data_IF_542953112012
#
_entry.id   IF_542953112012
#
_cell.length_a   1.000
_cell.length_b   1.000
_cell.length_c   1.000
_cell.angle_alpha   90.00
_cell.angle_beta   90.00
_cell.angle_gamma   90.00
#
_symmetry.space_group_name_H-M   'P 1'
#
loop_
_entity.id
_entity.type
_entity.pdbx_description
1 polymer ?
#
# COMPACT_ATOMS: atom_id res chain seq x y z
N UNK A 1 -29.47 -16.58 22.91
CA UNK A 1 -29.00 -15.04 22.52
C UNK A 1 -27.68 -15.30 23.15
N UNK A 2 -26.52 -15.23 22.53
CA UNK A 2 -25.23 -14.06 22.70
C UNK A 2 -23.93 -14.65 20.84
N UNK A 3 -24.38 -13.80 20.39
CA UNK A 3 -23.10 -13.51 19.01
C UNK A 3 -22.09 -13.53 19.35
N UNK A 4 -21.16 -14.25 18.81
CA UNK A 4 -19.61 -14.75 19.08
C UNK A 4 -18.99 -13.45 18.73
N UNK A 5 -18.66 -11.91 19.25
CA UNK A 5 -17.64 -11.48 17.95
C UNK A 5 -16.47 -11.46 17.68
N UNK A 6 -16.09 -11.61 16.59
CA UNK A 6 -15.27 -11.51 16.01
C UNK A 6 -13.65 -10.65 15.86
N UNK A 7 -14.01 -9.69 16.40
CA UNK A 7 -13.81 -8.55 16.67
C UNK A 7 -12.43 -7.92 18.10
N UNK A 8 -12.28 -8.72 18.76
CA UNK A 8 -12.12 -8.52 19.92
C UNK A 8 -10.50 -8.63 20.39
N UNK A 9 -9.57 -7.83 20.22
CA UNK A 9 -8.66 -7.11 20.48
C UNK A 9 -7.72 -7.99 21.81
N UNK A 10 -7.08 -9.54 21.89
CA UNK A 10 -6.24 -9.79 23.18
C UNK A 10 -5.55 -8.80 23.55
N UNK A 11 -5.47 -8.71 24.69
CA UNK A 11 -4.40 -7.72 25.27
C UNK A 11 -3.04 -9.07 25.03
N UNK A 12 -1.81 -9.15 24.59
CA UNK A 12 -1.29 -9.41 24.49
C UNK A 12 -0.51 -9.04 25.41
N UNK A 13 -0.06 -9.73 26.30
CA UNK A 13 1.40 -9.96 27.08
C UNK A 13 2.63 -9.49 26.96
N UNK A 14 3.59 -9.07 27.17
CA UNK A 14 4.81 -8.44 26.99
C UNK A 14 5.36 -9.38 26.72
N UNK A 15 5.62 -10.04 25.22
CA UNK A 15 6.96 -10.94 24.43
C UNK A 15 8.05 -10.34 24.32
N UNK A 16 9.14 -10.72 24.45
CA UNK A 16 10.53 -10.20 24.78
C UNK A 16 11.10 -10.70 23.22
N UNK A 17 11.91 -9.50 23.13
CA UNK A 17 12.86 -10.34 22.02
C UNK A 17 12.57 -10.66 20.65
N UNK A 18 11.72 -9.90 19.58
CA UNK A 18 11.60 -10.26 18.45
C UNK A 18 11.67 -8.93 17.31
N UNK A 19 12.79 -9.01 17.07
CA UNK A 19 13.15 -7.42 16.67
C UNK A 19 12.70 -7.72 14.55
N UNK A 20 11.86 -8.29 14.17
CA UNK A 20 11.17 -8.37 13.03
C UNK A 20 9.97 -7.80 13.32
N UNK A 21 10.29 -6.54 12.43
CA UNK A 21 9.70 -5.03 11.82
C UNK A 21 8.86 -5.76 10.41
N UNK A 22 7.48 -6.61 10.36
CA UNK A 22 6.52 -7.14 9.98
C UNK A 22 6.10 -5.78 9.00
N UNK A 23 6.37 -5.78 7.99
CA UNK A 23 6.05 -4.79 6.56
C UNK A 23 4.17 -5.30 6.41
N UNK A 24 3.24 -4.86 7.28
CA UNK A 24 2.28 -5.49 6.75
C UNK A 24 0.81 -4.22 5.91
N UNK A 25 1.64 -3.37 5.37
CA UNK A 25 1.15 -2.48 4.50
C UNK A 25 0.63 -3.82 3.36
N UNK A 26 -0.59 -3.72 3.04
CA UNK A 26 -1.02 -4.61 2.53
C UNK A 26 -0.20 -4.60 0.88
N UNK A 27 0.41 -6.02 1.12
CA UNK A 27 0.64 -6.23 -0.80
C UNK A 27 -0.58 -6.99 -0.95
N UNK A 28 -1.57 -6.37 -2.04
CA UNK A 28 -2.34 -6.67 -2.53
C UNK A 28 -1.87 -8.31 -2.80
N UNK A 29 -2.98 -9.27 -3.35
CA UNK A 29 -2.77 -10.70 -3.26
C UNK A 29 -1.89 -10.90 -5.14
N UNK A 30 -1.99 -9.88 -5.93
CA UNK A 30 -1.60 -10.25 -7.06
C UNK A 30 0.05 -9.00 -7.06
N UNK A 31 0.67 -8.56 -6.15
CA UNK A 31 1.65 -8.12 -6.10
C UNK A 31 2.77 -8.85 -6.94
N UNK A 32 3.61 -8.92 -7.24
CA UNK A 32 5.02 -9.18 -7.59
C UNK A 32 5.92 -10.17 -7.23
N UNK A 33 5.49 -11.08 -5.95
CA UNK A 33 6.69 -11.26 -4.96
C UNK A 33 8.16 -10.67 -4.66
N UNK A 34 8.88 -11.12 -6.12
CA UNK A 34 9.91 -10.60 -6.55
C UNK A 34 9.80 -9.14 -5.98
N UNK A 35 8.98 -8.06 -7.12
CA UNK A 35 9.20 -6.94 -6.93
C UNK A 35 8.75 -6.35 -5.57
N UNK A 36 8.10 -7.22 -4.72
CA UNK A 36 7.20 -6.74 -3.34
C UNK A 36 8.71 -6.73 -2.43
N UNK A 37 9.68 -7.98 -2.61
CA UNK A 37 10.71 -8.28 -1.63
C UNK A 37 11.66 -7.52 -2.23
N UNK A 38 11.85 -6.97 -3.31
CA UNK A 38 13.11 -5.76 -3.65
C UNK A 38 12.78 -4.60 -3.34
N UNK A 39 11.62 -4.14 -3.52
CA UNK A 39 10.67 -2.66 -2.94
C UNK A 39 11.58 -3.07 -1.74
N UNK A 40 11.25 -3.92 -0.70
CA UNK A 40 11.14 -3.67 0.62
C UNK A 40 13.23 -3.55 1.10
N UNK A 41 13.57 -4.51 0.31
CA UNK A 41 14.74 -3.89 0.62
C UNK A 41 15.59 -2.94 0.10
N UNK A 42 15.10 -2.48 -1.04
CA UNK A 42 15.71 -0.61 -1.32
C UNK A 42 14.99 0.14 -0.29
N UNK A 43 13.83 0.09 0.20
CA UNK A 43 13.42 0.98 1.13
C UNK A 43 14.29 0.94 2.24
N UNK A 44 14.31 -0.47 3.08
CA UNK A 44 15.45 -0.29 3.95
C UNK A 44 16.77 0.15 3.77
N UNK A 45 17.41 0.08 2.33
CA UNK A 45 18.54 0.15 1.93
C UNK A 45 18.70 1.94 2.03
N UNK A 46 17.42 2.48 1.61
CA UNK A 46 17.55 3.80 1.37
C UNK A 46 17.20 4.70 3.08
N UNK A 47 16.31 4.07 3.40
CA UNK A 47 16.51 4.46 5.41
C UNK A 47 17.52 4.28 6.16
N UNK A 48 18.36 3.34 5.73
CA UNK A 48 19.37 3.04 6.37
C UNK A 48 20.90 4.10 5.63
N UNK A 49 20.95 4.61 4.63
CA UNK A 49 21.75 5.29 3.67
C UNK A 49 21.33 6.61 3.98
N UNK A 50 20.06 7.50 4.45
CA UNK A 50 20.05 8.92 3.82
C UNK A 50 19.36 9.33 5.59
N UNK A 51 19.13 8.33 6.25
CA UNK A 51 18.89 8.67 7.75
C UNK A 51 17.84 9.90 7.46
N UNK A 52 16.65 9.09 6.98
CA UNK A 52 15.61 10.46 6.78
C UNK A 52 14.77 10.75 8.41
N UNK A 53 14.59 11.95 8.58
CA UNK A 53 13.94 12.42 9.88
C UNK A 53 12.71 11.56 9.96
N UNK A 54 12.44 10.51 11.06
CA UNK A 54 11.48 10.06 10.97
C UNK A 54 10.49 10.26 11.71
N UNK A 55 9.01 10.16 11.29
CA UNK A 55 8.25 10.33 12.23
C UNK A 55 8.02 10.26 13.27
N UNK A 56 7.60 10.89 14.32
CA UNK A 56 6.95 10.20 15.90
C UNK A 56 6.24 8.69 15.63
N UNK A 57 6.66 7.86 16.41
CA UNK A 57 5.68 6.68 16.58
C UNK A 57 4.45 6.94 16.77
N UNK A 58 3.55 6.14 16.13
CA UNK A 58 2.23 6.40 15.94
C UNK A 58 1.94 5.21 16.96
N UNK A 59 0.99 5.82 18.56
CA UNK A 59 1.02 5.24 19.34
C UNK A 59 -0.61 5.02 19.56
N UNK A 60 -1.40 3.91 18.89
CA UNK A 60 -2.54 3.94 18.91
C UNK A 60 -3.17 3.21 17.75
N UNK A 61 -4.85 3.66 17.31
CA UNK A 61 -4.90 3.23 16.10
C UNK A 61 -4.55 4.41 14.76
N UNK A 62 -3.54 3.94 14.12
CA UNK A 62 -2.91 4.96 12.82
C UNK A 62 -4.27 5.44 11.80
N UNK A 63 -5.52 4.34 11.99
CA UNK A 63 -6.05 5.21 10.94
C UNK A 63 -7.40 6.31 11.92
N UNK A 64 -7.22 6.78 13.07
CA UNK A 64 -7.21 8.08 13.79
C UNK A 64 -6.44 9.56 13.73
N UNK A 65 -5.11 9.04 13.53
CA UNK A 65 -3.81 9.66 13.20
C UNK A 65 -3.84 10.73 12.25
N UNK A 66 -4.39 11.99 12.20
CA UNK A 66 -4.56 12.70 11.77
C UNK A 66 -3.21 13.31 10.68
N UNK A 67 -2.10 13.10 11.34
CA UNK A 67 -0.74 13.72 10.98
C UNK A 67 0.06 12.37 10.34
N UNK A 68 -0.80 11.39 10.23
CA UNK A 68 -0.14 9.85 9.74
C UNK A 68 -0.14 10.05 8.28
N UNK A 69 1.32 10.10 7.94
CA UNK A 69 1.45 9.98 6.10
C UNK A 69 0.62 8.97 5.60
N UNK A 70 -0.53 9.65 4.60
CA UNK A 70 -1.20 8.24 4.14
C UNK A 70 -0.83 6.95 3.25
N UNK A 71 -1.11 6.25 3.05
CA UNK A 71 -1.00 5.04 2.02
C UNK A 71 -1.82 5.38 0.57
N UNK A 72 -1.17 5.42 -0.46
CA UNK A 72 -2.00 5.69 -1.77
C UNK A 72 -3.53 4.59 -1.90
N UNK A 73 -4.37 5.25 -2.07
CA UNK A 73 -6.35 4.99 -1.83
C UNK A 73 -6.31 4.12 -2.82
N UNK A 74 -6.28 4.45 -4.23
CA UNK A 74 -6.32 3.99 -5.36
C UNK A 74 -5.14 3.58 -6.41
N UNK A 75 -4.57 2.46 -7.54
CA UNK A 75 -3.51 2.80 -8.38
C UNK A 75 -3.27 3.64 -8.54
N UNK A 76 -4.16 4.64 -9.26
CA UNK A 76 -3.79 6.07 -9.70
C UNK A 76 -3.05 7.12 -8.67
N UNK A 77 -2.99 6.89 -7.76
CA UNK A 77 -2.72 7.37 -6.60
C UNK A 77 -1.29 7.09 -6.34
N UNK A 78 -1.08 5.55 -6.18
CA UNK A 78 -0.06 4.99 -6.23
C UNK A 78 1.07 5.26 -7.59
N UNK A 79 0.82 5.15 -8.33
CA UNK A 79 1.19 5.49 -9.76
C UNK A 79 1.71 6.67 -9.76
N UNK A 80 1.31 7.74 -8.94
CA UNK A 80 1.66 8.83 -9.37
C UNK A 80 2.89 9.09 -8.51
N UNK A 81 2.71 8.70 -7.30
CA UNK A 81 4.03 8.35 -6.43
C UNK A 81 5.30 7.69 -7.31
N UNK A 82 5.28 6.46 -7.44
CA UNK A 82 6.12 5.97 -7.99
C UNK A 82 6.44 6.30 -9.25
N UNK A 83 5.69 6.89 -10.29
CA UNK A 83 6.68 6.95 -11.68
C UNK A 83 7.74 8.12 -11.17
N UNK A 84 7.43 9.34 -10.23
CA UNK A 84 8.28 10.69 -9.91
C UNK A 84 9.23 9.87 -8.75
N UNK A 85 9.26 8.58 -8.20
CA UNK A 85 10.26 8.34 -7.30
C UNK A 85 11.34 7.59 -7.64
N UNK A 86 12.36 9.07 -7.40
CA UNK A 86 13.85 8.80 -7.35
C UNK A 86 14.41 7.38 -6.68
N UNK A 87 14.03 7.25 -5.49
CA UNK A 87 14.21 5.89 -5.06
C UNK A 87 13.99 4.62 -5.85
N UNK A 88 13.08 4.42 -6.40
CA UNK A 88 12.17 3.32 -7.18
C UNK A 88 13.54 3.32 -8.12
N UNK A 89 13.81 4.93 -8.94
CA UNK A 89 14.62 4.69 -10.21
C UNK A 89 15.42 4.05 -9.82
N UNK A 90 16.75 4.53 -8.77
CA UNK A 90 18.16 4.16 -8.22
C UNK A 90 17.95 2.90 -8.08
N UNK A 91 16.78 2.06 -7.74
CA UNK A 91 16.71 0.59 -6.81
C UNK A 91 16.41 -0.38 -8.13
N UNK A 92 15.28 0.05 -9.16
CA UNK A 92 15.17 -0.61 -10.25
C UNK A 92 15.80 -0.33 -11.64
N UNK A 93 16.07 0.72 -11.47
CA UNK A 93 16.70 1.42 -13.15
C UNK A 93 15.31 2.01 -13.86
N UNK A 94 15.29 3.28 -14.40
CA UNK A 94 14.45 4.42 -14.96
C UNK A 94 13.52 3.35 -16.12
N UNK A 95 14.20 2.07 -16.83
CA UNK A 95 13.60 1.66 -17.17
C UNK A 95 12.48 0.70 -16.93
N UNK A 96 12.82 0.35 -16.30
CA UNK A 96 11.94 -1.03 -15.09
C UNK A 96 10.60 -0.11 -14.23
N UNK A 97 10.93 1.22 -13.85
CA UNK A 97 10.18 1.79 -13.30
C UNK A 97 8.95 2.44 -14.43
N UNK A 98 9.58 2.57 -15.50
CA UNK A 98 8.51 3.47 -16.61
C UNK A 98 7.95 2.18 -17.60
N UNK A 99 8.13 1.40 -17.77
CA UNK A 99 7.58 -0.18 -17.95
C UNK A 99 6.20 -0.59 -16.94
N UNK A 100 6.74 -0.78 -15.74
CA UNK A 100 5.84 -1.00 -14.84
C UNK A 100 4.42 0.57 -14.49
N UNK A 101 4.91 1.47 -14.61
CA UNK A 101 4.24 2.73 -14.81
C UNK A 101 3.07 2.70 -15.91
N UNK A 102 3.95 2.60 -17.03
CA UNK A 102 3.05 2.40 -18.33
C UNK A 102 1.97 1.24 -18.46
N UNK A 103 2.44 0.23 -17.28
CA UNK A 103 1.63 -1.29 -17.66
C UNK A 103 -0.39 -0.79 -16.88
N UNK A 104 0.79 0.06 -15.32
CA UNK A 104 -0.61 0.03 -14.82
C UNK A 104 -1.50 1.35 -15.07
N UNK A 105 -0.88 2.13 -15.76
CA UNK A 105 -1.68 3.25 -16.49
C UNK A 105 -2.71 2.56 -17.44
N UNK A 106 -1.98 1.34 -18.13
CA UNK A 106 -3.36 1.10 -19.32
C UNK A 106 -4.49 0.25 -18.53
N UNK A 107 -4.09 -0.14 -17.33
CA UNK A 107 -4.80 -0.80 -16.60
C UNK A 107 -6.11 0.58 -15.90
N UNK A 108 -5.56 1.30 -15.81
CA UNK A 108 -6.75 2.50 -14.82
C UNK A 108 -7.35 2.99 -16.61
N UNK A 109 -6.59 2.82 -17.37
CA UNK A 109 -7.51 2.92 -18.47
C UNK A 109 -8.13 2.24 -19.09
N UNK A 110 -8.12 1.09 -18.85
CA UNK A 110 -8.71 -0.03 -19.44
C UNK A 110 -10.07 0.09 -18.08
N UNK A 111 -9.62 -0.04 -16.81
CA UNK A 111 -10.98 -0.22 -15.56
C UNK A 111 -12.23 1.06 -15.75
N UNK A 112 -11.47 2.38 -16.59
CA UNK A 112 -12.20 3.47 -16.28
C UNK A 112 -13.13 3.09 -17.66
N UNK A 113 -13.15 2.29 -18.42
CA UNK A 113 -13.51 2.05 -19.90
C UNK A 113 -15.16 0.98 -19.61
N UNK A 114 -14.96 0.37 -18.86
CA UNK A 114 -16.03 -0.59 -18.39
C UNK A 114 -16.98 -0.06 -17.46
N UNK A 115 -18.50 0.02 -17.44
CA UNK A 115 -19.43 -0.57 -16.63
C UNK A 115 -19.41 -1.21 -15.65
N UNK A 116 -19.62 -1.20 -14.48
CA UNK A 116 -19.43 -2.29 -13.71
C UNK A 116 -20.63 -2.33 -13.17
N UNK A 117 -21.01 -3.52 -12.80
CA UNK A 117 -22.55 -4.56 -12.69
C UNK A 117 -23.34 -3.11 -11.38
N UNK A 118 -22.38 -3.20 -10.30
CA UNK A 118 -23.03 -1.54 -9.55
C UNK A 118 -23.14 -0.45 -10.11
N UNK A 119 -22.75 0.20 -11.14
CA UNK A 119 -23.06 0.94 -11.86
C UNK A 119 -24.45 0.96 -12.80
N UNK A 120 -24.68 -0.28 -13.13
CA UNK A 120 -26.03 -0.35 -13.95
C UNK A 120 -27.04 -1.36 -12.19
N UNK A 121 -26.77 -1.50 -11.67
CA UNK A 121 -27.79 -1.56 -10.63
C UNK A 121 -28.02 -0.33 -10.10
N UNK A 122 -27.28 0.78 -10.03
CA UNK A 122 -27.53 2.30 -9.75
C UNK A 122 -28.05 3.01 -10.79
N UNK A 123 -27.99 2.88 -12.18
CA UNK A 123 -28.72 3.42 -13.22
C UNK A 123 -29.80 2.73 -13.87
N UNK A 124 -30.12 1.18 -13.41
CA UNK A 124 -31.38 0.60 -14.26
C UNK A 124 -32.27 0.31 -13.18
N UNK A 125 -31.84 0.00 -11.60
CA UNK A 125 -32.85 -0.06 -11.31
C UNK A 125 -33.46 0.81 -9.84
N UNK A 126 -33.26 1.99 -10.62
CA UNK A 126 -33.41 3.88 -9.64
C UNK A 126 -34.33 4.33 -10.83
N UNK A 127 -34.58 4.11 -11.71
CA UNK A 127 -35.41 4.65 -13.04
C UNK A 127 -36.73 4.35 -13.34
#
# INVERSE_FOLDING_TARGET
MQSVNRHGTTPTQPQTDDTDTQNTVGKGADANPYLALAATLAAVHHGLTTEPELPLHTTGDAYQDADALPVPRDLGEALADFDDSKIAQNAFGATVVRHYAYAAQHEIDAHRKRVTDTELERGFLRA
#
